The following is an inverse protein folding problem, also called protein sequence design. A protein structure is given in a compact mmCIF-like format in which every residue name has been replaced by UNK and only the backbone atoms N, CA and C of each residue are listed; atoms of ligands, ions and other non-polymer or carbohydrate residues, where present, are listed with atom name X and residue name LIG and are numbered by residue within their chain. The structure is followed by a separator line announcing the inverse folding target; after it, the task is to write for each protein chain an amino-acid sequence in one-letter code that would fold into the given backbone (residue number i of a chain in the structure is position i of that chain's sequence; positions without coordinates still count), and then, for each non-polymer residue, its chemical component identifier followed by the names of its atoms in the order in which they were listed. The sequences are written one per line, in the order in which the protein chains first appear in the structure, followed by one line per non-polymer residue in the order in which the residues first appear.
data_IF_900075859604
#
_entry.id   IF_900075859604
#
_cell.length_a   1.000
_cell.length_b   1.000
_cell.length_c   1.000
_cell.angle_alpha   90.00
_cell.angle_beta   90.00
_cell.angle_gamma   90.00
#
_symmetry.space_group_name_H-M   'P 1'
#
loop_
_entity.id
_entity.type
_entity.pdbx_description
1 polymer ?
#
# COMPACT_ATOMS: atom_id res chain seq x y z
N UNK A 1 4.08 -12.27 -26.71
CA UNK A 1 2.67 -12.31 -26.99
C UNK A 1 2.27 -13.41 -26.18
N UNK A 2 1.24 -13.30 -25.84
CA UNK A 2 0.67 -13.98 -24.48
C UNK A 2 0.20 -15.15 -25.09
N UNK A 3 0.63 -16.62 -24.62
CA UNK A 3 -0.50 -17.58 -25.01
C UNK A 3 -1.42 -18.10 -25.19
N UNK A 4 -2.27 -18.84 -25.71
CA UNK A 4 -3.65 -19.45 -25.28
C UNK A 4 -4.21 -20.00 -24.39
N UNK A 5 -2.90 -20.48 -23.35
CA UNK A 5 -3.02 -20.66 -22.15
C UNK A 5 -2.66 -20.00 -21.38
N UNK A 6 -2.21 -19.06 -21.33
CA UNK A 6 -1.70 -17.66 -20.48
C UNK A 6 -3.30 -17.08 -20.51
N UNK A 7 -3.74 -16.63 -21.91
CA UNK A 7 -4.73 -16.16 -22.27
C UNK A 7 -6.69 -16.82 -21.06
N UNK A 8 -6.36 -18.03 -21.19
CA UNK A 8 -7.12 -19.04 -20.38
C UNK A 8 -7.07 -18.99 -18.92
N UNK A 9 -5.86 -18.85 -18.36
CA UNK A 9 -5.49 -18.71 -17.04
C UNK A 9 -5.47 -17.43 -16.66
N UNK A 10 -5.01 -16.04 -17.31
CA UNK A 10 -5.56 -14.89 -17.21
C UNK A 10 -6.84 -14.48 -16.87
N UNK A 11 -8.12 -14.90 -17.72
CA UNK A 11 -9.65 -14.82 -16.97
C UNK A 11 -9.79 -15.60 -16.28
N UNK A 12 -9.10 -16.61 -15.75
CA UNK A 12 -9.44 -17.59 -14.92
C UNK A 12 -9.20 -16.68 -13.58
N UNK A 13 -7.99 -16.24 -13.72
CA UNK A 13 -6.96 -15.73 -12.32
C UNK A 13 -8.32 -14.61 -11.98
N UNK A 14 -9.38 -13.88 -12.78
CA UNK A 14 -9.89 -12.80 -12.33
C UNK A 14 -11.80 -12.91 -12.45
N UNK A 15 -11.60 -14.74 -12.77
CA UNK A 15 -13.08 -15.10 -12.75
C UNK A 15 -14.23 -14.83 -13.78
N UNK A 16 -13.28 -13.87 -14.97
CA UNK A 16 -14.11 -13.49 -16.01
C UNK A 16 -14.73 -14.83 -16.70
N UNK A 17 -15.90 -14.79 -17.83
CA UNK A 17 -16.59 -15.32 -18.64
C UNK A 17 -15.71 -15.15 -20.11
N UNK A 18 -16.14 -15.96 -21.18
CA UNK A 18 -15.43 -15.91 -22.24
C UNK A 18 -16.02 -14.88 -22.57
N UNK A 19 -17.48 -14.52 -22.55
CA UNK A 19 -18.03 -13.16 -22.95
C UNK A 19 -17.98 -12.18 -22.40
N UNK A 20 -17.36 -12.27 -20.94
CA UNK A 20 -16.78 -10.78 -20.18
C UNK A 20 -15.25 -10.70 -20.78
N UNK A 21 -14.82 -11.44 -21.19
CA UNK A 21 -13.13 -11.20 -21.91
C UNK A 21 -13.54 -10.34 -23.40
N UNK A 22 -14.27 -11.09 -23.54
CA UNK A 22 -14.86 -10.02 -25.17
C UNK A 22 -15.35 -8.94 -24.87
N UNK A 23 -16.08 -8.59 -24.24
CA UNK A 23 -16.98 -7.47 -24.28
C UNK A 23 -15.73 -6.37 -23.93
N UNK A 24 -14.57 -6.73 -22.57
CA UNK A 24 -13.54 -5.78 -22.79
C UNK A 24 -12.63 -5.97 -23.10
N UNK A 25 -12.68 -6.64 -24.16
CA UNK A 25 -11.70 -6.75 -25.26
C UNK A 25 -12.13 -6.27 -26.71
N UNK A 26 -13.63 -5.76 -26.86
CA UNK A 26 -14.04 -5.29 -28.01
C UNK A 26 -13.99 -6.13 -29.15
N UNK A 27 -14.28 -7.61 -28.37
CA UNK A 27 -14.14 -8.80 -29.53
C UNK A 27 -15.70 -9.71 -29.65
N UNK A 28 -15.92 -10.47 -30.38
CA UNK A 28 -16.95 -11.37 -30.04
C UNK A 28 -16.76 -12.60 -29.21
N UNK A 29 -17.82 -13.21 -28.33
CA UNK A 29 -17.22 -14.27 -27.62
C UNK A 29 -17.21 -15.54 -28.42
N UNK A 30 -17.91 -15.62 -29.87
CA UNK A 30 -17.11 -16.89 -30.22
C UNK A 30 -15.73 -16.62 -30.73
N UNK A 31 -15.02 -15.88 -31.32
CA UNK A 31 -13.72 -15.20 -31.35
C UNK A 31 -12.81 -15.80 -30.21
N UNK A 32 -13.11 -15.21 -28.88
CA UNK A 32 -12.83 -16.14 -27.80
C UNK A 32 -12.85 -17.50 -27.77
N UNK A 33 -14.03 -17.68 -27.78
CA UNK A 33 -13.85 -19.35 -27.73
C UNK A 33 -12.92 -20.22 -28.27
N UNK A 34 -13.15 -19.85 -30.00
CA UNK A 34 -12.10 -20.42 -31.15
C UNK A 34 -10.54 -19.91 -30.48
N UNK A 35 -10.16 -18.80 -30.00
CA UNK A 35 -8.59 -18.37 -29.80
C UNK A 35 -9.02 -19.56 -28.53
N UNK A 36 -9.51 -19.45 -27.42
CA UNK A 36 -9.39 -20.43 -26.36
C UNK A 36 -9.04 -22.29 -26.49
N UNK A 37 -9.64 -22.51 -27.84
CA UNK A 37 -10.26 -24.08 -27.73
C UNK A 37 -8.73 -24.22 -29.57
N UNK A 38 -7.94 -23.32 -29.35
CA UNK A 38 -6.61 -23.31 -30.53
C UNK A 38 -7.18 -23.70 -32.22
N UNK A 39 -8.54 -23.13 -32.06
CA UNK A 39 -9.06 -23.66 -33.67
C UNK A 39 -9.25 -22.15 -34.60
N UNK A 40 -8.50 -21.19 -34.01
CA UNK A 40 -8.21 -19.71 -34.46
C UNK A 40 -7.00 -19.28 -34.00
N UNK A 41 -5.79 -18.75 -34.11
CA UNK A 41 -4.85 -18.38 -34.54
C UNK A 41 -5.31 -17.14 -34.61
N UNK A 42 -4.72 -16.12 -33.20
CA UNK A 42 -5.51 -14.54 -33.56
C UNK A 42 -4.25 -13.69 -33.91
N UNK A 43 -4.56 -12.55 -34.57
CA UNK A 43 -3.84 -11.54 -35.20
C UNK A 43 -3.12 -10.19 -34.36
N UNK A 44 -1.90 -9.83 -34.71
CA UNK A 44 -1.70 -9.21 -33.58
C UNK A 44 -2.33 -7.83 -33.12
N UNK A 45 -3.53 -8.02 -34.09
CA UNK A 45 -4.15 -6.89 -33.27
C UNK A 45 -5.23 -7.46 -32.08
N UNK A 46 -5.71 -8.58 -32.38
CA UNK A 46 -6.87 -8.95 -31.69
C UNK A 46 -5.97 -9.87 -29.48
N UNK A 47 -4.58 -9.69 -30.26
CA UNK A 47 -3.72 -10.27 -29.00
C UNK A 47 -3.95 -9.01 -28.14
N UNK A 48 -3.50 -7.62 -29.01
CA UNK A 48 -2.95 -6.29 -28.61
C UNK A 48 -4.38 -5.48 -27.92
N UNK A 49 -5.46 -5.99 -28.04
CA UNK A 49 -6.71 -5.81 -27.46
C UNK A 49 -6.88 -6.71 -26.28
N UNK A 50 -6.80 -7.97 -26.63
CA UNK A 50 -7.03 -8.97 -25.33
C UNK A 50 -6.34 -8.62 -24.05
N UNK A 51 -5.06 -8.30 -24.49
CA UNK A 51 -3.69 -7.85 -23.23
C UNK A 51 -4.11 -6.49 -22.95
N UNK A 52 -4.25 -5.47 -23.75
CA UNK A 52 -5.46 -4.46 -23.25
C UNK A 52 -6.62 -4.70 -22.12
N UNK A 53 -7.50 -5.00 -22.47
CA UNK A 53 -8.32 -5.92 -21.81
C UNK A 53 -7.95 -6.25 -20.48
N UNK A 54 -6.95 -7.07 -20.31
CA UNK A 54 -6.32 -7.69 -18.98
C UNK A 54 -5.30 -6.83 -17.73
N UNK A 55 -4.47 -5.60 -19.00
CA UNK A 55 -3.99 -4.91 -18.71
C UNK A 55 -4.76 -3.77 -17.73
N UNK A 56 -5.74 -3.52 -18.11
CA UNK A 56 -6.83 -2.93 -17.52
C UNK A 56 -7.43 -3.01 -16.21
N UNK A 57 -7.41 -4.59 -16.34
CA UNK A 57 -7.67 -5.11 -14.60
C UNK A 57 -6.44 -5.59 -13.95
N UNK A 58 -5.53 -4.60 -14.04
CA UNK A 58 -4.05 -5.29 -13.19
C UNK A 58 -3.60 -6.80 -13.52
N UNK A 59 -4.06 -7.29 -14.84
CA UNK A 59 -3.34 -9.00 -15.00
C UNK A 59 -2.07 -8.29 -15.86
N UNK A 60 -0.89 -9.04 -15.56
CA UNK A 60 0.14 -9.34 -16.12
C UNK A 60 0.61 -10.57 -16.62
N UNK A 61 1.07 -10.69 -17.99
CA UNK A 61 1.87 -12.16 -18.54
C UNK A 61 3.13 -11.97 -18.29
N UNK A 62 3.96 -13.48 -17.53
CA UNK A 62 4.73 -13.03 -17.36
C UNK A 62 5.79 -14.37 -18.39
N UNK A 63 6.57 -14.30 -18.73
CA UNK A 63 7.33 -15.15 -19.72
C UNK A 63 6.82 -15.97 -20.55
N UNK A 64 6.31 -17.12 -20.80
CA UNK A 64 6.44 -18.16 -21.83
C UNK A 64 4.96 -18.80 -21.23
N UNK A 65 5.11 -18.75 -19.42
CA UNK A 65 3.33 -19.47 -19.06
C UNK A 65 2.90 -18.97 -17.81
N UNK A 66 3.79 -17.75 -17.86
CA UNK A 66 3.08 -17.49 -15.95
C UNK A 66 1.76 -16.11 -16.29
N UNK A 67 1.44 -16.20 -15.37
CA UNK A 67 0.66 -15.02 -15.44
C UNK A 67 0.37 -14.89 -13.95
N UNK A 68 0.42 -13.31 -13.67
CA UNK A 68 -0.19 -12.72 -12.20
C UNK A 68 -1.12 -11.57 -12.47
N UNK A 69 -1.66 -11.55 -11.36
CA UNK A 69 -2.06 -9.88 -10.63
C UNK A 69 -1.03 -9.10 -10.60
N UNK A 70 -1.15 -7.59 -10.94
CA UNK A 70 -0.29 -6.71 -10.64
C UNK A 70 -1.14 -6.30 -8.91
N UNK A 71 0.56 -6.32 -8.59
CA UNK A 71 0.02 -5.81 -6.99
C UNK A 71 0.17 -4.28 -7.13
N UNK A 72 -1.12 -3.58 -6.95
CA UNK A 72 -0.68 -2.13 -7.30
C UNK A 72 -2.26 -1.54 -6.23
N UNK A 73 -3.14 -2.22 -5.90
CA UNK A 73 -4.51 -1.46 -5.45
C UNK A 73 -3.76 -0.12 -4.69
N UNK A 74 -4.75 0.78 -4.98
CA UNK A 74 -5.37 2.30 -4.36
C UNK A 74 -6.14 2.55 -3.51
N UNK A 75 -5.99 2.22 -2.37
CA UNK A 75 -6.79 2.83 -1.90
C UNK A 75 -7.32 4.27 -0.90
N UNK A 76 -8.79 4.83 -0.61
CA UNK A 76 -8.44 6.62 -0.43
C UNK A 76 -9.32 6.06 0.48
N UNK A 77 -8.99 6.75 1.54
CA UNK A 77 -9.26 7.40 2.80
C UNK A 77 -9.73 8.52 3.28
N UNK A 78 -11.06 8.58 4.15
CA UNK A 78 -11.38 10.19 3.86
C UNK A 78 -11.56 10.66 5.56
N UNK A 79 -11.37 11.88 5.96
CA UNK A 79 -12.32 12.02 7.11
C UNK A 79 -11.89 11.52 8.36
N UNK A 80 -11.85 11.80 10.08
CA UNK A 80 -11.52 10.55 11.13
C UNK A 80 -11.98 9.32 10.73
N UNK A 81 -13.19 8.82 10.13
CA UNK A 81 -13.31 7.54 10.18
C UNK A 81 -12.37 6.79 8.72
N UNK A 82 -12.26 7.25 8.26
CA UNK A 82 -11.18 7.01 7.12
C UNK A 82 -9.86 6.99 7.55
N UNK A 83 -9.27 7.67 8.68
CA UNK A 83 -7.70 7.72 9.33
C UNK A 83 -8.17 6.37 10.61
N UNK A 84 -9.00 6.36 11.24
CA UNK A 84 -9.11 4.96 11.90
C UNK A 84 -9.05 3.77 11.12
N UNK A 85 -10.40 3.55 10.19
CA UNK A 85 -10.05 2.65 8.84
C UNK A 85 -8.40 2.23 8.68
N UNK A 86 -7.65 3.20 8.11
CA UNK A 86 -6.18 3.12 8.02
C UNK A 86 -5.30 2.40 9.28
N UNK A 87 -5.55 2.94 10.34
CA UNK A 87 -5.10 2.65 11.48
C UNK A 87 -5.67 1.23 12.03
N UNK A 88 -6.07 1.09 11.31
CA UNK A 88 -7.04 -0.17 11.66
C UNK A 88 -6.15 -1.33 10.95
N UNK A 89 -6.04 -1.15 9.35
CA UNK A 89 -5.54 -1.62 8.59
C UNK A 89 -3.35 -1.82 8.96
N UNK A 90 -3.06 -0.39 9.99
CA UNK A 90 -2.00 -0.57 10.51
C UNK A 90 -1.90 -2.40 11.14
N UNK A 91 -2.94 -1.81 12.66
CA UNK A 91 -3.42 -3.27 13.53
C UNK A 91 -2.83 -3.74 13.30
N UNK A 92 -4.28 -4.42 11.94
CA UNK A 92 -4.08 -5.83 12.08
C UNK A 92 -2.72 -6.61 10.55
N UNK A 93 -2.24 -5.80 10.12
CA UNK A 93 -0.83 -6.19 9.71
C UNK A 93 0.21 -6.27 10.72
N UNK A 94 0.15 -5.59 11.66
CA UNK A 94 0.53 -6.02 12.56
C UNK A 94 0.67 -7.22 13.91
N UNK A 95 -0.45 -7.43 13.87
CA UNK A 95 -1.35 -8.90 14.81
C UNK A 95 -0.87 -9.66 13.15
N UNK A 96 -1.00 -9.82 12.44
CA UNK A 96 -1.20 -10.95 11.27
C UNK A 96 -0.08 -11.34 10.36
N UNK A 97 0.98 -9.92 9.85
CA UNK A 97 2.22 -10.57 9.35
C UNK A 97 2.98 -9.78 10.26
N UNK A 98 2.95 -9.02 10.91
CA UNK A 98 4.03 -8.26 12.28
C UNK A 98 5.40 -7.64 10.83
N UNK A 99 6.74 -7.82 11.73
CA UNK A 99 8.01 -7.65 10.93
C UNK A 99 8.45 -6.32 11.29
N UNK A 100 8.71 -5.20 10.44
CA UNK A 100 9.22 -3.75 10.07
C UNK A 100 8.28 -3.04 9.51
N UNK A 101 8.18 -2.13 10.74
CA UNK A 101 6.92 -1.17 10.08
C UNK A 101 7.57 0.35 10.50
N UNK A 102 7.72 1.09 9.85
CA UNK A 102 8.51 2.71 9.43
C UNK A 102 7.27 3.94 9.06
N UNK A 103 7.53 4.69 9.85
CA UNK A 103 6.52 5.66 10.11
C UNK A 103 7.60 7.24 9.81
N UNK A 104 7.32 8.12 8.76
CA UNK A 104 8.24 9.42 9.12
C UNK A 104 7.20 10.64 8.76
N UNK A 105 7.60 11.54 9.58
CA UNK A 105 6.92 12.71 9.99
C UNK A 105 5.87 12.83 10.92
N UNK A 106 5.66 11.93 11.75
CA UNK A 106 4.95 11.98 12.95
C UNK A 106 4.74 13.02 13.63
N UNK A 107 3.69 14.00 13.73
CA UNK A 107 3.49 15.08 14.40
C UNK A 107 2.34 15.05 15.08
N UNK A 108 2.65 14.46 16.50
CA UNK A 108 1.87 14.21 17.42
C UNK A 108 0.26 15.35 17.69
N UNK A 109 0.39 16.10 17.81
CA UNK A 109 -0.99 17.08 17.67
C UNK A 109 -2.05 16.80 16.70
N UNK A 110 -1.57 16.33 15.58
CA UNK A 110 -2.74 16.16 14.38
C UNK A 110 -3.05 15.33 14.56
N UNK A 111 -2.46 14.30 15.30
CA UNK A 111 -3.25 12.84 15.29
C UNK A 111 -4.22 12.63 17.19
N UNK A 112 -3.65 13.57 17.67
CA UNK A 112 -4.35 13.67 19.55
C UNK A 112 -5.28 14.77 18.97
N UNK A 113 -5.64 15.45 18.14
CA UNK A 113 -6.66 16.48 17.70
C UNK A 113 -7.63 16.05 17.22
N UNK A 114 -7.29 14.82 16.12
CA UNK A 114 -8.20 14.10 15.62
C UNK A 114 -8.40 13.03 16.02
N UNK A 115 -8.02 12.33 16.59
CA UNK A 115 -8.74 10.66 17.18
C UNK A 115 -9.21 11.45 18.64
N UNK A 116 -8.31 11.80 19.15
CA UNK A 116 -8.33 12.38 20.87
C UNK A 116 -7.10 11.30 21.23
N UNK A 117 -7.29 11.92 22.17
CA UNK A 117 -6.12 10.81 23.79
C UNK A 117 -6.96 9.32 24.17
N UNK A 118 -7.90 9.55 24.12
CA UNK A 118 -8.36 7.95 24.75
C UNK A 118 -8.40 7.19 23.65
N UNK A 119 -8.33 7.18 22.06
CA UNK A 119 -8.64 6.47 21.20
C UNK A 119 -7.11 6.13 20.81
N UNK A 120 -5.95 6.86 21.02
CA UNK A 120 -4.71 7.22 20.84
C UNK A 120 -4.18 6.02 21.84
N UNK A 121 -4.32 5.80 23.30
CA UNK A 121 -4.22 4.97 24.91
C UNK A 121 -4.95 3.71 23.79
N UNK A 122 -5.73 3.46 23.54
CA UNK A 122 -6.41 2.10 23.12
C UNK A 122 -5.49 1.83 22.17
N UNK A 123 -5.17 2.74 21.04
CA UNK A 123 -4.34 2.14 20.37
C UNK A 123 -3.04 2.18 20.60
N UNK A 124 -2.43 2.85 21.69
CA UNK A 124 -1.06 2.26 22.25
C UNK A 124 -1.38 0.93 22.50
N UNK A 125 -1.95 0.63 23.27
CA UNK A 125 -2.07 -0.58 24.25
C UNK A 125 -2.43 -1.90 23.26
N UNK A 126 -3.03 -2.04 22.54
CA UNK A 126 -3.11 -2.93 21.43
C UNK A 126 -2.18 -3.14 20.50
N UNK A 127 -1.45 -2.07 20.09
CA UNK A 127 -0.10 -2.05 19.26
C UNK A 127 1.36 -3.00 20.09
N UNK A 128 0.95 -2.34 21.60
CA UNK A 128 2.21 -3.10 22.43
C UNK A 128 1.72 -4.29 22.59
N UNK A 129 1.07 -4.93 22.24
CA UNK A 129 0.58 -6.49 22.05
C UNK A 129 1.67 -7.47 21.37
N UNK A 130 1.61 -6.85 20.17
CA UNK A 130 2.52 -7.16 19.13
C UNK A 130 4.31 -7.14 19.35
N UNK A 131 4.78 -6.52 19.81
CA UNK A 131 6.27 -6.17 20.61
C UNK A 131 6.89 -7.04 19.84
N UNK A 132 6.63 -8.19 20.55
CA UNK A 132 7.88 -9.44 20.05
C UNK A 132 7.62 -9.70 18.73
N UNK A 133 6.45 -9.59 17.73
CA UNK A 133 6.63 -9.86 16.36
C UNK A 133 6.79 -8.34 15.68
N UNK A 134 7.05 -7.30 15.97
CA UNK A 134 7.12 -6.10 15.25
C UNK A 134 8.53 -5.12 15.24
N UNK A 135 8.82 -4.79 14.45
CA UNK A 135 10.03 -3.74 15.04
C UNK A 135 9.60 -2.62 14.26
N UNK A 136 8.91 -1.76 15.12
CA UNK A 136 8.64 -0.45 14.79
C UNK A 136 9.35 0.49 14.93
N UNK A 137 9.60 1.47 13.78
CA UNK A 137 10.39 3.04 13.81
C UNK A 137 9.81 3.83 13.42
N UNK A 138 9.71 5.28 14.04
CA UNK A 138 9.40 6.20 13.90
C UNK A 138 10.24 7.48 13.89
N UNK A 139 10.45 8.26 12.93
CA UNK A 139 11.26 9.30 12.75
C UNK A 139 10.19 10.47 12.87
N UNK A 140 10.69 11.51 13.85
CA UNK A 140 9.81 12.57 14.05
C UNK A 140 10.58 13.92 13.90
N UNK A 141 10.09 15.31 13.46
CA UNK A 141 10.78 16.46 14.13
C UNK A 141 11.80 16.26 14.69
N UNK A 142 13.47 16.95 14.66
CA UNK A 142 14.13 17.47 15.39
C UNK A 142 13.70 18.00 16.53
N UNK A 143 13.73 18.13 17.79
CA UNK A 143 13.29 18.57 18.66
C UNK A 143 12.20 18.35 19.55
N UNK A 144 10.89 17.59 18.67
CA UNK A 144 9.90 17.27 19.41
C UNK A 144 10.22 15.75 19.72
N UNK A 145 9.57 15.93 21.48
CA UNK A 145 9.96 14.98 22.31
C UNK A 145 8.48 14.24 22.85
N UNK A 146 7.46 14.81 22.28
CA UNK A 146 6.67 14.09 22.55
C UNK A 146 6.11 12.28 21.71
N UNK A 147 6.55 11.47 22.65
CA UNK A 147 6.68 9.99 21.97
C UNK A 147 5.32 9.32 21.85
N UNK A 148 4.30 9.64 21.56
CA UNK A 148 3.12 9.26 21.73
C UNK A 148 3.01 7.40 21.34
N UNK A 149 3.45 7.07 21.20
CA UNK A 149 3.80 5.21 20.49
C UNK A 149 4.85 5.10 21.51
N UNK A 150 5.49 5.38 22.66
CA UNK A 150 6.80 4.93 23.19
C UNK A 150 6.32 3.80 23.58
N UNK A 151 5.48 3.22 23.97
CA UNK A 151 5.06 1.71 23.93
C UNK A 151 4.88 0.51 23.20
N UNK A 152 5.23 1.17 21.45
CA UNK A 152 5.65 0.05 20.70
C UNK A 152 6.70 0.30 19.82
N UNK A 153 7.27 1.49 19.98
CA UNK A 153 8.09 1.94 18.74
C UNK A 153 9.39 2.47 18.94
N UNK A 154 10.71 2.44 18.44
CA UNK A 154 11.64 3.51 18.70
C UNK A 154 11.75 4.72 17.77
N UNK A 155 12.08 5.79 18.31
CA UNK A 155 12.26 7.35 17.99
C UNK A 155 13.53 7.55 17.81
N UNK A 156 13.37 8.13 16.31
CA UNK A 156 14.60 9.16 15.75
C UNK A 156 14.19 9.98 15.47
N UNK A 157 14.91 11.29 15.27
CA UNK A 157 15.10 12.48 14.70
C UNK A 157 15.28 12.62 13.54
N UNK A 158 14.75 13.22 12.52
CA UNK A 158 15.56 13.70 11.30
C UNK A 158 15.66 15.00 11.64
N UNK A 159 17.04 15.61 10.56
CA UNK A 159 17.12 17.06 10.89
C UNK A 159 16.59 18.22 10.15
N UNK A 160 16.87 19.28 10.91
CA UNK A 160 16.10 20.11 10.19
C UNK A 160 15.75 20.22 8.65
N UNK A 161 14.58 21.01 8.14
CA UNK A 161 14.90 20.56 6.59
C UNK A 161 14.51 19.96 5.76
N UNK A 162 14.49 18.34 6.07
CA UNK A 162 13.87 17.45 5.64
C UNK A 162 12.34 16.81 6.31
N UNK A 163 11.86 17.67 6.89
CA UNK A 163 10.36 17.52 7.21
C UNK A 163 9.65 17.64 5.73
N UNK A 164 8.89 16.85 5.83
CA UNK A 164 7.67 16.37 4.46
C UNK A 164 6.87 17.60 4.94
N UNK A 165 6.32 18.76 4.09
CA UNK A 165 5.43 19.74 4.50
C UNK A 165 4.31 19.81 5.64
N UNK A 166 4.14 20.09 6.70
CA UNK A 166 3.79 20.57 7.88
C UNK A 166 3.11 19.40 8.08
N UNK A 167 2.19 18.99 7.64
CA UNK A 167 0.73 17.73 7.77
C UNK A 167 0.91 16.86 7.25
N UNK A 168 2.06 16.57 6.73
CA UNK A 168 1.86 14.77 6.36
C UNK A 168 3.02 13.60 6.53
N UNK A 169 2.06 12.67 6.84
CA UNK A 169 3.18 11.31 7.14
C UNK A 169 3.23 10.58 6.40
N UNK A 170 4.02 9.60 6.37
CA UNK A 170 3.98 8.36 5.70
C UNK A 170 4.62 7.49 6.27
N UNK A 171 3.82 6.29 6.00
CA UNK A 171 3.89 4.47 6.57
C UNK A 171 4.63 3.86 5.14
N UNK A 172 5.04 2.76 6.13
CA UNK A 172 6.14 1.96 5.21
C UNK A 172 5.61 0.39 6.24
N UNK A 173 4.94 -0.48 5.57
CA UNK A 173 4.37 -1.20 6.30
C UNK A 173 3.46 -2.93 5.79
N UNK A 174 4.10 -3.69 6.04
CA UNK A 174 3.87 -5.15 5.20
C UNK A 174 3.23 -5.46 4.11
N UNK A 175 4.25 -4.59 3.17
CA UNK A 175 4.35 -4.54 1.64
C UNK A 175 3.36 -3.07 1.28
N UNK A 176 3.18 -2.48 2.08
CA UNK A 176 2.36 -1.38 1.88
C UNK A 176 2.67 0.31 2.06
N UNK A 177 1.95 1.30 1.30
CA UNK A 177 2.96 2.52 1.56
C UNK A 177 1.39 3.80 1.70
N UNK A 178 0.80 4.00 3.04
CA UNK A 178 0.21 5.04 3.55
C UNK A 178 0.73 6.38 3.50
N UNK A 179 -0.32 7.60 2.48
CA UNK A 179 0.69 8.54 2.94
C UNK A 179 -0.86 9.13 4.02
N UNK A 180 -0.50 9.76 4.74
CA UNK A 180 -1.69 10.79 5.43
C UNK A 180 -1.19 11.92 5.51
N UNK A 181 -2.36 12.60 4.84
CA UNK A 181 -2.42 14.23 4.68
C UNK A 181 -3.05 14.97 5.78
N UNK A 182 -2.94 15.68 6.57
CA UNK A 182 -4.11 16.57 7.26
C UNK A 182 -4.00 17.85 6.89
N UNK A 183 -5.08 18.45 6.56
CA UNK A 183 -6.01 19.77 5.92
C UNK A 183 -6.07 21.10 6.99
N UNK A 184 -5.89 21.99 6.82
CA UNK A 184 -6.47 22.81 7.85
C UNK A 184 -7.72 22.96 8.67
N UNK A 185 -8.29 22.14 7.97
CA UNK A 185 -9.87 22.27 8.39
C UNK A 185 -9.53 20.53 9.09
N UNK A 186 -10.10 20.50 10.35
CA UNK A 186 -10.37 19.16 11.05
C UNK A 186 -10.40 18.05 10.81
N UNK A 187 -11.38 18.23 9.79
CA UNK A 187 -12.26 17.07 9.01
C UNK A 187 -11.97 16.80 7.74
N UNK A 188 -10.75 17.23 7.23
CA UNK A 188 -10.68 17.48 5.58
C UNK A 188 -8.86 16.69 5.86
N UNK A 189 -9.36 14.84 6.54
CA UNK A 189 -7.89 13.88 6.51
C UNK A 189 -7.89 13.07 5.01
N UNK A 190 -6.89 13.38 4.37
CA UNK A 190 -7.15 12.16 3.43
C UNK A 190 -5.69 11.12 3.08
N UNK A 191 -6.27 9.64 3.15
CA UNK A 191 -5.07 8.66 3.28
C UNK A 191 -5.12 8.41 2.22
N UNK A 192 -3.93 7.89 1.32
CA UNK A 192 -3.60 7.18 0.24
C UNK A 192 -2.86 5.75 0.93
N UNK A 193 -3.42 4.85 0.52
CA UNK A 193 -2.76 3.74 1.09
C UNK A 193 -2.72 2.20 -0.30
N UNK A 194 -0.96 2.41 -0.82
CA UNK A 194 -0.93 1.95 -2.02
C UNK A 194 -0.71 0.53 -1.53
N UNK A 195 -0.97 -0.76 -1.94
CA UNK A 195 -0.80 -1.92 -1.59
C UNK A 195 0.24 -2.16 -2.77
N UNK A 196 1.14 -2.27 -3.11
CA UNK A 196 2.48 -2.54 -3.36
C UNK A 196 3.64 -2.93 -2.87
N UNK A 197 4.12 -4.46 -3.18
CA UNK A 197 5.05 -4.71 -1.95
C UNK A 197 6.53 -4.34 -2.33
N UNK A 198 6.33 -4.46 -4.04
CA UNK A 198 7.81 -4.09 -4.66
C UNK A 198 7.82 -2.39 -4.54
N UNK A 199 7.27 -1.45 -4.78
CA UNK A 199 7.34 -0.30 -3.97
C UNK A 199 7.19 0.27 -2.78
N UNK A 200 7.00 -0.71 -2.07
CA UNK A 200 7.47 -0.94 -0.21
C UNK A 200 8.51 -0.81 0.12
N UNK A 201 9.26 -1.64 -0.72
CA UNK A 201 10.05 -2.39 -0.37
C UNK A 201 11.18 -1.55 -1.03
N UNK A 202 11.00 -0.56 -1.53
CA UNK A 202 12.09 0.58 -2.11
C UNK A 202 11.87 1.86 -1.43
N UNK A 203 10.88 2.25 -1.14
CA UNK A 203 10.57 3.38 0.06
C UNK A 203 11.39 3.05 1.73
N UNK A 204 10.84 1.49 2.07
CA UNK A 204 11.91 1.03 3.02
C UNK A 204 13.19 0.91 2.91
N UNK A 205 13.67 0.96 2.13
CA UNK A 205 15.33 1.04 2.20
C UNK A 205 15.36 2.32 1.98
N UNK A 206 14.89 3.34 1.25
CA UNK A 206 15.41 4.84 1.53
C UNK A 206 14.83 5.37 2.86
N UNK A 207 14.01 5.14 3.52
CA UNK A 207 13.90 5.05 5.45
C UNK A 207 14.72 4.42 5.95
N UNK A 208 15.57 3.10 5.53
CA UNK A 208 16.39 2.40 6.59
C UNK A 208 17.76 3.84 5.83
N UNK A 209 17.86 3.84 5.22
CA UNK A 209 19.26 4.94 5.21
C UNK A 209 19.36 5.87 5.95
N UNK A 210 17.99 6.21 5.83
CA UNK A 210 17.80 8.01 7.02
C UNK A 210 17.67 7.65 7.91
N UNK A 211 17.67 6.27 8.69
CA UNK A 211 17.29 5.62 9.95
C UNK A 211 19.03 6.12 10.40
N UNK A 212 19.61 5.14 9.69
CA UNK A 212 20.64 4.62 10.26
C UNK A 212 22.02 5.40 9.74
N UNK A 213 21.86 6.61 8.83
CA UNK A 213 22.84 7.60 8.52
C UNK A 213 22.56 9.00 8.53
N UNK A 214 21.50 9.24 9.08
CA UNK A 214 20.86 10.60 8.56
C UNK A 214 20.02 11.27 9.65
N UNK A 215 19.30 10.36 10.45
CA UNK A 215 18.52 10.34 11.42
C UNK A 215 19.27 10.56 12.94
N UNK A 216 18.82 11.76 14.04
CA UNK A 216 19.70 11.80 15.36
C UNK A 216 18.90 10.71 16.31
N UNK A 217 19.54 10.63 17.46
CA UNK A 217 18.69 9.84 18.42
C UNK A 217 18.25 11.03 19.38
N UNK A 218 17.39 10.84 20.26
CA UNK A 218 16.65 11.84 20.83
C UNK A 218 17.26 11.97 22.50
N UNK A 219 17.88 13.44 22.95
CA UNK A 219 17.89 12.98 24.45
C UNK A 219 17.65 12.10 24.92
N UNK A 220 18.24 11.65 26.12
CA UNK A 220 17.58 11.00 26.96
C UNK A 220 17.18 11.67 28.18
#
# INVERSE_FOLDING_TARGET
MPTVDQIRAARALIGWSQGELADHAGLSQTGIARIENGTNQPNSTTIEKITTAFDAVDVEFIGESGVKKRSGEVLKFRGKTGLIQFMDDVYETAQTIGGRMSFYNIVPDNWLETLGEDWWRMHVERMSEHNDNTDIKIMVPEGNLDFISSGYANYKWFPKGFELSGKRSLYVYGGKLGFVTFYEKADQIEVLLLKNKDFAEGVQALFDIAWDHVAKRPPQ
#
